data_IF_337202603760
#
_entry.id   IF_337202603760
#
_cell.length_a   1.000
_cell.length_b   1.000
_cell.length_c   1.000
_cell.angle_alpha   90.00
_cell.angle_beta   90.00
_cell.angle_gamma   90.00
#
_symmetry.space_group_name_H-M   'P 1'
#
loop_
_entity.id
_entity.type
_entity.pdbx_description
1 polymer ?
#
# COMPACT_ATOMS: atom_id res chain seq x y z
N UNK A 1 2.02 -17.88 54.22
CA UNK A 1 1.04 -17.74 53.18
C UNK A 1 1.88 -16.89 52.19
N UNK A 2 1.87 -17.64 51.34
CA UNK A 2 2.56 -17.22 49.91
C UNK A 2 2.44 -17.00 48.88
N UNK A 3 2.12 -15.58 48.79
CA UNK A 3 1.36 -14.68 47.55
C UNK A 3 1.71 -15.21 46.34
N UNK A 4 1.76 -15.80 45.56
CA UNK A 4 2.24 -16.15 43.85
C UNK A 4 1.95 -15.20 42.72
N UNK A 5 3.24 -14.20 42.92
CA UNK A 5 2.73 -13.11 41.70
C UNK A 5 3.05 -14.36 40.68
N UNK A 6 2.15 -14.12 39.75
CA UNK A 6 2.56 -14.65 38.40
C UNK A 6 2.91 -13.50 37.34
N UNK A 7 4.16 -12.80 37.14
CA UNK A 7 4.06 -11.80 36.30
C UNK A 7 3.71 -12.35 34.96
N UNK A 8 2.51 -11.80 34.54
CA UNK A 8 2.34 -11.57 32.56
C UNK A 8 3.49 -10.73 31.96
N UNK A 9 4.41 -12.48 31.49
CA UNK A 9 5.39 -11.40 30.20
C UNK A 9 4.59 -11.47 29.16
N UNK A 10 4.33 -10.16 28.97
CA UNK A 10 3.38 -9.64 27.71
C UNK A 10 4.83 -10.18 26.72
N UNK A 11 4.32 -10.96 25.93
CA UNK A 11 5.22 -11.74 24.91
C UNK A 11 4.98 -9.90 24.18
N UNK A 12 6.22 -8.98 23.71
CA UNK A 12 5.84 -8.04 22.72
C UNK A 12 5.98 -8.68 21.15
N UNK A 13 4.64 -8.42 20.92
CA UNK A 13 4.30 -9.51 19.51
C UNK A 13 5.30 -7.84 18.67
N UNK A 14 6.29 -8.06 18.02
CA UNK A 14 6.84 -7.79 16.93
C UNK A 14 5.61 -7.22 15.71
N UNK A 15 5.50 -6.08 15.40
CA UNK A 15 4.87 -5.97 14.26
C UNK A 15 5.66 -7.02 13.18
N UNK A 16 5.08 -7.52 12.02
CA UNK A 16 5.45 -7.32 10.72
C UNK A 16 6.43 -6.82 9.85
N UNK A 17 5.88 -5.15 9.65
CA UNK A 17 6.69 -4.32 9.34
C UNK A 17 6.34 -3.13 10.17
N UNK A 18 7.19 -2.44 10.48
CA UNK A 18 7.33 -0.84 10.78
C UNK A 18 8.64 -0.22 10.12
N UNK A 19 7.18 0.95 9.45
CA UNK A 19 8.11 2.25 8.91
C UNK A 19 8.05 3.06 9.66
N UNK A 20 9.25 3.86 10.28
CA UNK A 20 9.68 5.06 11.28
C UNK A 20 10.27 6.00 10.69
N UNK A 21 9.72 7.40 10.77
CA UNK A 21 10.05 8.29 10.38
C UNK A 21 10.97 8.51 9.28
N UNK A 22 9.82 7.27 7.92
CA UNK A 22 10.78 7.27 6.57
C UNK A 22 10.76 8.78 5.93
N UNK A 23 11.74 9.25 5.40
CA UNK A 23 11.91 10.21 4.49
C UNK A 23 12.76 9.53 3.08
N UNK A 24 11.83 9.98 2.27
CA UNK A 24 12.60 9.67 0.58
C UNK A 24 12.29 10.73 -0.49
N UNK A 25 13.56 11.44 -0.65
CA UNK A 25 13.42 12.89 -1.51
C UNK A 25 14.44 12.53 -2.93
N UNK A 26 13.72 13.28 -3.76
CA UNK A 26 14.31 13.54 -5.03
C UNK A 26 15.06 14.25 -5.47
N UNK A 27 16.34 14.11 -6.06
CA UNK A 27 16.86 15.58 -6.89
C UNK A 27 16.50 16.00 -8.16
N UNK A 28 15.16 17.51 -7.95
CA UNK A 28 15.26 17.72 -9.10
C UNK A 28 16.26 19.28 -9.35
N UNK A 29 16.05 19.82 -10.64
CA UNK A 29 16.81 21.15 -11.20
C UNK A 29 15.83 22.18 -10.45
N UNK A 30 14.75 22.34 -9.76
CA UNK A 30 14.24 23.00 -8.84
C UNK A 30 14.44 23.10 -7.55
N UNK A 31 15.09 21.72 -7.27
CA UNK A 31 15.24 21.38 -5.39
C UNK A 31 15.15 19.83 -4.95
N UNK A 32 15.21 19.94 -3.59
CA UNK A 32 15.05 18.57 -3.76
C UNK A 32 13.39 18.23 -3.14
N UNK A 33 12.33 17.15 -4.05
CA UNK A 33 11.12 16.77 -4.04
C UNK A 33 11.15 16.12 -2.51
N UNK A 34 10.52 16.42 -1.67
CA UNK A 34 9.68 15.73 -0.75
C UNK A 34 8.58 14.94 -1.09
N UNK A 35 9.01 13.51 -1.48
CA UNK A 35 8.35 12.79 -2.00
C UNK A 35 7.36 11.84 -0.97
N UNK A 36 7.67 12.00 0.14
CA UNK A 36 7.93 10.92 1.58
C UNK A 36 8.64 11.58 2.66
N UNK A 37 8.20 12.03 3.53
CA UNK A 37 8.71 12.86 4.70
C UNK A 37 7.83 12.66 6.02
N UNK A 38 8.80 11.66 6.84
CA UNK A 38 8.29 11.35 8.05
C UNK A 38 6.90 10.48 8.26
N UNK A 39 6.89 9.94 7.38
CA UNK A 39 5.77 8.47 7.13
C UNK A 39 6.02 7.63 8.35
N UNK A 40 5.10 7.34 8.98
CA UNK A 40 5.19 6.21 10.11
C UNK A 40 3.88 5.20 9.69
N UNK A 41 4.31 4.01 9.31
CA UNK A 41 3.54 3.20 9.09
C UNK A 41 3.78 1.40 9.85
N UNK A 42 2.91 0.65 10.80
CA UNK A 42 2.73 -0.33 11.65
C UNK A 42 1.99 -1.31 10.30
N UNK A 43 2.56 -2.88 10.41
CA UNK A 43 1.86 -3.83 9.77
C UNK A 43 1.65 -4.97 10.55
N UNK A 44 0.64 -5.43 11.10
CA UNK A 44 1.00 -6.55 11.58
C UNK A 44 0.46 -7.81 10.45
N UNK A 45 0.69 -9.44 11.28
CA UNK A 45 0.55 -10.40 10.79
C UNK A 45 -1.32 -10.50 10.25
N UNK A 46 -1.15 -11.09 8.80
CA UNK A 46 -2.44 -10.86 8.77
C UNK A 46 -3.74 -9.88 8.75
N UNK A 47 -2.99 -8.58 9.07
CA UNK A 47 -3.57 -7.47 9.23
C UNK A 47 -4.03 -6.97 7.44
N UNK A 48 -4.47 -6.36 6.63
CA UNK A 48 -4.65 -5.38 5.54
C UNK A 48 -5.06 -3.99 6.27
N UNK A 49 -3.82 -3.56 5.86
CA UNK A 49 -3.74 -2.08 6.53
C UNK A 49 -4.06 -1.13 4.86
N UNK A 50 -4.92 -0.43 4.46
CA UNK A 50 -5.21 0.70 3.50
C UNK A 50 -4.60 1.69 3.46
N UNK A 51 -3.74 2.33 2.70
CA UNK A 51 -3.01 3.36 1.97
C UNK A 51 -3.75 4.48 1.03
N UNK A 52 -4.44 5.01 1.51
CA UNK A 52 -5.37 6.23 1.08
C UNK A 52 -4.76 7.49 0.96
N UNK A 53 -5.02 8.60 -0.24
CA UNK A 53 -4.70 10.05 -0.80
C UNK A 53 -5.00 9.98 -2.02
N UNK A 54 -4.52 11.51 -2.55
CA UNK A 54 -4.84 11.54 -3.86
C UNK A 54 -3.41 11.59 -4.68
N UNK A 55 -3.38 11.00 -5.85
CA UNK A 55 -2.66 10.71 -6.85
C UNK A 55 -1.39 12.23 -6.32
N UNK A 56 0.36 11.00 -5.76
CA UNK A 56 1.37 11.80 -5.88
C UNK A 56 1.33 12.31 -4.81
N UNK A 57 1.03 11.76 -3.98
CA UNK A 57 0.85 12.15 -1.89
C UNK A 57 1.64 10.97 -1.49
N UNK A 58 2.42 10.31 -2.77
CA UNK A 58 3.61 9.71 -1.79
C UNK A 58 3.69 8.15 -1.58
N UNK A 59 2.09 7.23 -1.96
CA UNK A 59 2.10 6.29 -1.15
C UNK A 59 2.81 5.11 -1.95
N UNK A 60 3.08 5.16 -3.36
CA UNK A 60 3.67 4.33 -4.63
C UNK A 60 5.29 4.41 -3.86
N UNK A 61 5.82 5.98 -3.68
CA UNK A 61 6.95 5.80 -3.37
C UNK A 61 7.44 5.47 -1.86
N UNK A 62 6.86 5.15 -1.05
CA UNK A 62 6.45 4.29 0.09
C UNK A 62 6.48 3.06 -0.53
N UNK A 63 6.07 2.50 -1.21
CA UNK A 63 6.07 1.07 -1.13
C UNK A 63 7.17 1.15 -1.76
N UNK A 64 7.64 1.32 -2.52
CA UNK A 64 8.91 1.41 -3.57
C UNK A 64 10.10 1.48 -3.11
N UNK A 65 9.74 2.40 -1.66
CA UNK A 65 11.03 2.42 -0.65
C UNK A 65 11.27 1.47 -0.12
N UNK A 66 10.33 0.61 0.57
CA UNK A 66 10.44 -0.59 1.50
C UNK A 66 10.89 -1.65 1.01
N UNK A 67 10.50 -1.67 -0.79
CA UNK A 67 11.70 -2.75 -1.29
C UNK A 67 12.48 -2.30 -1.88
N UNK A 68 12.98 -1.36 -1.87
CA UNK A 68 14.55 -0.61 -2.25
C UNK A 68 14.41 -0.77 -3.88
N UNK A 69 13.36 -0.16 -4.43
CA UNK A 69 12.93 0.34 -6.23
C UNK A 69 13.31 1.03 -6.20
N UNK A 70 13.41 1.88 -5.39
CA UNK A 70 13.69 3.64 -5.44
C UNK A 70 15.01 4.01 -6.93
N UNK A 71 14.82 4.47 -7.85
CA UNK A 71 16.07 4.76 -8.55
C UNK A 71 17.00 5.39 -7.42
N UNK A 72 18.63 5.05 -7.29
CA UNK A 72 19.66 5.92 -6.56
C UNK A 72 20.59 6.11 -6.94
N UNK A 73 21.17 7.72 -7.65
CA UNK A 73 20.23 8.74 -7.73
C UNK A 73 19.44 8.49 -9.06
N UNK A 74 18.05 9.62 -8.97
CA UNK A 74 18.15 10.60 -8.62
C UNK A 74 17.70 11.09 -7.13
N UNK A 75 16.87 9.10 -6.39
CA UNK A 75 15.89 9.12 -5.03
C UNK A 75 17.42 9.32 -4.14
N UNK A 76 17.08 9.42 -3.07
CA UNK A 76 17.50 9.21 -1.91
C UNK A 76 16.65 9.23 -0.60
N UNK A 77 17.22 8.06 0.76
CA UNK A 77 16.81 7.55 2.04
C UNK A 77 17.53 8.79 2.21
N UNK A 78 16.98 9.75 3.13
CA UNK A 78 17.21 10.56 3.59
C UNK A 78 17.19 10.43 4.96
N UNK A 79 16.30 10.06 6.01
CA UNK A 79 16.11 9.27 7.50
C UNK A 79 15.25 8.61 7.30
N UNK A 80 15.27 7.74 8.67
CA UNK A 80 13.69 6.57 9.38
C UNK A 80 14.48 5.44 8.70
N UNK A 81 13.23 3.99 9.41
CA UNK A 81 13.75 3.47 9.15
C UNK A 81 12.81 2.44 8.42
N UNK A 82 13.19 1.03 8.06
CA UNK A 82 11.84 0.26 7.98
C UNK A 82 12.34 -0.81 8.32
N UNK A 83 11.60 -1.46 9.19
CA UNK A 83 11.79 -2.54 10.06
C UNK A 83 10.84 -3.96 9.67
N UNK A 84 11.36 -4.72 8.90
CA UNK A 84 10.74 -6.30 8.90
C UNK A 84 11.03 -7.04 9.91
N UNK A 85 10.18 -7.54 10.59
CA UNK A 85 10.45 -8.60 11.78
C UNK A 85 11.54 -8.15 12.85
N UNK A 86 11.71 -6.53 13.02
CA UNK A 86 12.83 -6.07 13.82
C UNK A 86 13.99 -5.49 13.26
N UNK A 87 14.22 -6.31 12.07
CA UNK A 87 15.59 -6.11 11.00
C UNK A 87 15.31 -4.76 10.15
N UNK A 88 15.96 -3.73 10.27
CA UNK A 88 16.23 -2.95 9.04
C UNK A 88 16.43 -2.94 8.04
N UNK A 89 15.63 -2.69 6.73
CA UNK A 89 15.71 -2.82 5.70
C UNK A 89 16.91 -1.70 4.86
N UNK A 90 16.59 -0.80 5.01
CA UNK A 90 17.11 0.78 4.66
C UNK A 90 18.80 0.56 4.13
N UNK A 91 19.31 0.02 5.40
CA UNK A 91 20.80 -0.29 5.20
C UNK A 91 21.65 -1.58 4.41
N UNK A 92 20.28 -2.57 3.96
CA UNK A 92 20.91 -3.46 3.43
C UNK A 92 21.05 -3.48 1.84
N UNK A 93 22.34 -4.49 1.50
CA UNK A 93 23.10 -4.46 0.29
C UNK A 93 21.71 -5.20 -0.54
N UNK A 94 22.08 -4.92 -1.94
CA UNK A 94 20.95 -5.62 -2.82
C UNK A 94 20.79 -6.91 -2.94
N UNK A 95 21.78 -7.67 -2.70
CA UNK A 95 21.94 -9.50 -2.50
C UNK A 95 20.85 -9.69 -1.33
N UNK A 96 21.15 -8.79 -0.08
CA UNK A 96 20.23 -9.06 0.71
C UNK A 96 19.00 -8.78 1.04
N UNK A 97 18.90 -8.28 0.18
CA UNK A 97 17.43 -7.51 -0.42
C UNK A 97 16.36 -8.51 -1.60
N UNK A 98 17.78 -9.09 -2.57
CA UNK A 98 17.06 -10.14 -3.54
C UNK A 98 16.66 -10.88 -2.99
N UNK A 99 16.72 -11.73 -1.55
CA UNK A 99 16.36 -12.97 -0.56
C UNK A 99 15.24 -12.22 0.04
N UNK A 100 14.97 -11.16 0.03
CA UNK A 100 13.88 -10.87 0.87
C UNK A 100 12.49 -10.57 -0.36
N UNK A 101 13.18 -10.01 -1.16
CA UNK A 101 12.08 -9.66 -2.29
C UNK A 101 11.34 -10.90 -2.70
N UNK A 102 9.43 -10.77 -3.25
CA UNK A 102 9.28 -12.14 -3.36
C UNK A 102 9.01 -13.22 -2.46
N UNK A 103 9.98 -13.44 -1.45
CA UNK A 103 9.76 -14.36 -1.03
C UNK A 103 9.26 -14.16 0.57
N UNK A 104 9.38 -13.33 1.45
CA UNK A 104 9.13 -12.24 2.39
C UNK A 104 8.02 -11.30 1.82
N UNK A 105 8.84 -10.57 1.00
CA UNK A 105 7.51 -9.39 0.82
C UNK A 105 7.40 -9.25 -0.87
N UNK A 106 6.39 -9.45 -1.18
CA UNK A 106 5.79 -8.94 -2.90
C UNK A 106 5.26 -7.89 -2.98
N UNK A 107 5.59 -7.27 -4.29
CA UNK A 107 5.08 -6.13 -4.51
C UNK A 107 3.94 -6.48 -5.80
N UNK A 108 2.50 -6.14 -5.89
CA UNK A 108 1.66 -5.83 -7.07
C UNK A 108 2.11 -4.31 -7.92
N UNK A 109 1.69 -4.20 -9.01
CA UNK A 109 2.18 -2.93 -9.56
C UNK A 109 1.24 -2.75 -10.33
N UNK A 110 1.03 -1.38 -10.23
CA UNK A 110 -0.25 -0.41 -10.36
C UNK A 110 -0.28 -0.59 -11.91
N UNK A 111 0.79 -0.77 -12.97
CA UNK A 111 0.40 -1.14 -14.37
C UNK A 111 0.96 -2.53 -14.82
N UNK A 112 -0.38 -3.29 -15.41
CA UNK A 112 0.09 -4.84 -15.73
C UNK A 112 0.80 -4.91 -16.90
N UNK A 113 0.82 -3.67 -17.84
CA UNK A 113 0.93 -3.92 -19.58
C UNK A 113 2.71 -3.50 -18.79
N UNK A 114 3.08 -2.45 -18.12
CA UNK A 114 4.46 -2.50 -18.07
C UNK A 114 5.32 -2.92 -17.00
N UNK A 115 4.56 -4.19 -16.28
CA UNK A 115 5.05 -5.00 -15.19
C UNK A 115 5.41 -6.36 -15.80
N UNK A 116 4.49 -6.76 -17.09
CA UNK A 116 4.47 -8.12 -17.73
C UNK A 116 5.87 -8.07 -18.69
N UNK A 117 6.92 -8.63 -18.60
CA UNK A 117 8.12 -8.71 -19.88
C UNK A 117 6.77 -8.92 -21.41
N UNK A 118 7.00 -8.59 -22.40
CA UNK A 118 6.23 -9.22 -23.18
C UNK A 118 6.73 -10.40 -24.14
N UNK A 119 8.27 -10.29 -23.73
CA UNK A 119 8.99 -11.15 -24.42
C UNK A 119 9.20 -12.28 -24.00
N UNK A 120 8.56 -12.83 -22.94
CA UNK A 120 8.95 -13.93 -21.79
C UNK A 120 7.17 -14.25 -21.70
N UNK A 121 6.67 -15.60 -22.07
CA UNK A 121 5.40 -16.05 -21.22
C UNK A 121 5.51 -15.84 -20.11
N UNK A 122 3.96 -15.83 -19.76
CA UNK A 122 3.62 -16.42 -18.43
C UNK A 122 4.10 -17.37 -17.59
N UNK A 123 4.32 -18.39 -18.18
CA UNK A 123 5.00 -19.31 -17.12
C UNK A 123 6.13 -19.31 -16.76
N UNK A 124 6.88 -18.55 -17.73
CA UNK A 124 8.13 -18.70 -17.57
C UNK A 124 8.63 -17.30 -16.50
N UNK A 125 7.70 -16.31 -16.49
CA UNK A 125 7.46 -15.34 -15.48
C UNK A 125 7.29 -15.60 -13.86
N UNK A 126 6.79 -16.58 -13.87
CA UNK A 126 6.08 -17.11 -12.57
C UNK A 126 7.12 -17.86 -12.39
N UNK A 127 7.56 -18.96 -12.99
CA UNK A 127 8.70 -19.83 -12.58
C UNK A 127 10.07 -19.26 -12.39
N UNK A 128 10.83 -17.94 -12.78
CA UNK A 128 11.35 -17.23 -12.27
C UNK A 128 11.71 -17.56 -10.50
N UNK A 129 10.72 -16.42 -10.62
CA UNK A 129 10.78 -16.37 -8.94
C UNK A 129 10.88 -17.64 -8.34
N UNK A 130 10.17 -18.75 -8.46
CA UNK A 130 10.25 -20.40 -8.00
C UNK A 130 12.08 -21.11 -7.84
N UNK A 131 12.38 -20.79 -9.42
CA UNK A 131 13.96 -21.33 -9.48
C UNK A 131 14.79 -20.37 -8.76
N UNK A 132 14.51 -19.16 -8.39
CA UNK A 132 15.50 -18.25 -7.78
C UNK A 132 15.45 -18.44 -6.42
N UNK A 133 14.26 -18.47 -5.84
CA UNK A 133 13.74 -18.59 -4.07
C UNK A 133 13.73 -20.09 -3.65
N UNK A 134 13.11 -20.90 -4.42
CA UNK A 134 12.99 -22.29 -3.74
C UNK A 134 13.81 -22.92 -5.24
N UNK A 135 15.02 -22.65 -5.17
CA UNK A 135 15.67 -23.98 -5.80
C UNK A 135 14.97 -24.83 -7.24
N UNK A 136 14.12 -24.23 -7.24
CA UNK A 136 13.13 -25.82 -8.38
C UNK A 136 13.66 -25.76 -9.90
N UNK A 137 14.05 -26.58 -10.17
CA UNK A 137 14.36 -26.99 -11.71
C UNK A 137 12.85 -26.43 -12.70
N UNK A 138 13.26 -26.22 -13.78
CA UNK A 138 12.85 -25.32 -14.94
C UNK A 138 11.26 -25.98 -14.65
N UNK A 139 11.31 -27.49 -14.84
CA UNK A 139 10.32 -28.08 -14.87
C UNK A 139 9.16 -28.00 -13.80
N UNK A 140 9.54 -28.39 -12.46
CA UNK A 140 9.17 -28.20 -10.98
C UNK A 140 8.48 -26.75 -11.58
N UNK A 141 9.61 -26.10 -11.21
CA UNK A 141 9.08 -24.57 -11.62
C UNK A 141 7.56 -23.94 -12.33
N UNK A 142 7.66 -24.78 -13.62
CA UNK A 142 6.44 -24.73 -14.87
C UNK A 142 5.23 -25.19 -14.17
N UNK A 143 5.33 -26.48 -13.44
CA UNK A 143 3.89 -27.24 -13.21
C UNK A 143 4.05 -26.66 -11.91
N UNK A 144 3.87 -25.76 -10.97
CA UNK A 144 3.98 -25.02 -10.04
C UNK A 144 3.56 -23.72 -10.38
N UNK A 145 3.89 -22.86 -11.84
CA UNK A 145 3.12 -22.17 -12.41
C UNK A 145 1.55 -22.17 -13.19
N UNK A 146 1.73 -23.69 -13.13
CA UNK A 146 0.56 -23.82 -13.74
C UNK A 146 -0.28 -23.91 -12.44
N UNK A 147 0.11 -24.28 -11.53
CA UNK A 147 -0.65 -24.54 -10.16
C UNK A 147 -1.31 -23.00 -9.59
N UNK A 148 -0.26 -22.47 -9.81
CA UNK A 148 -0.72 -20.58 -9.55
C UNK A 148 -1.48 -20.18 -10.25
N UNK A 149 -1.76 -20.34 -11.90
CA UNK A 149 -2.62 -20.01 -12.81
C UNK A 149 -4.12 -20.67 -12.33
N UNK A 150 -3.95 -21.64 -11.85
CA UNK A 150 -5.35 -22.35 -11.14
C UNK A 150 -5.94 -21.80 -10.05
N UNK A 151 -4.52 -21.07 -9.19
CA UNK A 151 -5.31 -20.71 -8.04
C UNK A 151 -5.67 -19.00 -8.49
N UNK A 152 -4.82 -18.46 -9.42
CA UNK A 152 -5.89 -17.27 -10.01
C UNK A 152 -6.79 -16.93 -10.84
N UNK A 153 -7.80 -18.44 -10.84
CA UNK A 153 -8.30 -18.65 -11.78
C UNK A 153 -8.26 -18.35 -13.51
N UNK A 154 -6.79 -18.53 -13.56
CA UNK A 154 -6.89 -18.46 -14.97
C UNK A 154 -7.39 -19.70 -15.97
N UNK A 155 -8.58 -19.72 -16.93
CA UNK A 155 -8.77 -20.69 -17.85
C UNK A 155 -7.92 -21.44 -18.11
N UNK A 156 -7.88 -23.04 -18.42
CA UNK A 156 -7.46 -23.45 -19.05
C UNK A 156 -5.78 -23.42 -18.70
N UNK A 157 -4.97 -23.42 -17.52
CA UNK A 157 -3.97 -23.05 -16.87
C UNK A 157 -2.99 -23.76 -18.19
N UNK A 158 -2.65 -24.69 -18.32
CA UNK A 158 -2.10 -25.91 -18.87
C UNK A 158 -1.66 -25.30 -20.37
N UNK A 159 -2.48 -24.72 -20.68
CA UNK A 159 -2.39 -24.25 -22.28
C UNK A 159 -1.66 -22.91 -22.26
N UNK A 160 -2.43 -21.79 -21.24
CA UNK A 160 -2.18 -20.53 -21.39
C UNK A 160 -0.75 -19.86 -20.45
N UNK A 161 -0.13 -21.35 -19.90
CA UNK A 161 1.03 -21.07 -19.46
C UNK A 161 2.22 -21.06 -20.51
N UNK A 162 1.42 -21.32 -21.77
CA UNK A 162 2.82 -20.87 -22.88
C UNK A 162 2.49 -19.46 -23.88
N UNK A 163 1.45 -19.11 -23.48
CA UNK A 163 1.12 -17.37 -24.17
C UNK A 163 1.78 -16.56 -23.45
N UNK A 164 1.80 -15.56 -24.14
CA UNK A 164 2.48 -14.32 -23.80
C UNK A 164 1.74 -12.78 -23.29
N UNK A 165 2.03 -12.28 -22.85
CA UNK A 165 1.38 -11.35 -21.86
C UNK A 165 0.50 -10.95 -22.62
N UNK A 166 0.77 -10.26 -23.88
CA UNK A 166 -0.39 -9.89 -25.09
C UNK A 166 -1.63 -10.24 -25.47
N UNK A 167 -1.39 -12.16 -25.11
CA UNK A 167 -2.70 -12.55 -25.53
C UNK A 167 -3.68 -12.95 -24.42
N UNK A 168 -3.60 -12.19 -22.77
CA UNK A 168 -4.83 -12.05 -22.35
C UNK A 168 -5.51 -10.56 -21.89
N UNK A 169 -5.77 -10.66 -21.60
CA UNK A 169 -7.23 -9.49 -20.97
C UNK A 169 -6.36 -8.77 -20.15
N UNK A 170 -6.99 -7.70 -20.02
CA UNK A 170 -6.33 -6.66 -18.36
C UNK A 170 -6.69 -7.55 -17.03
N UNK A 171 -7.83 -7.78 -17.13
CA UNK A 171 -8.04 -8.51 -15.60
C UNK A 171 -7.24 -10.01 -15.52
N UNK A 172 -6.95 -10.44 -16.85
CA UNK A 172 -6.16 -11.77 -16.88
C UNK A 172 -4.54 -11.74 -16.64
N UNK A 173 -4.27 -10.43 -17.57
CA UNK A 173 -2.91 -9.82 -17.16
C UNK A 173 -2.92 -9.84 -15.50
N UNK A 174 -4.13 -8.74 -14.87
CA UNK A 174 -3.97 -8.66 -13.44
C UNK A 174 -3.44 -10.17 -12.31
N UNK A 175 -4.47 -10.74 -12.90
CA UNK A 175 -4.47 -12.13 -12.28
C UNK A 175 -2.95 -13.05 -12.55
N UNK A 176 -2.39 -13.25 -13.55
CA UNK A 176 -1.06 -13.20 -13.70
C UNK A 176 -0.12 -12.60 -12.77
N UNK A 177 0.30 -11.01 -12.91
CA UNK A 177 1.07 -10.73 -11.44
C UNK A 177 0.80 -11.13 -10.35
N UNK A 178 -0.40 -10.95 -9.55
CA UNK A 178 -0.93 -11.86 -8.25
C UNK A 178 -0.50 -13.38 -8.09
N UNK A 179 -0.32 -13.65 -9.64
CA UNK A 179 0.33 -15.17 -9.24
C UNK A 179 1.91 -15.10 -8.99
N UNK A 180 2.42 -13.85 -10.03
CA UNK A 180 3.59 -14.19 -9.54
C UNK A 180 4.24 -13.45 -8.29
N UNK A 181 2.96 -12.18 -7.56
CA UNK A 181 3.67 -11.96 -6.59
C UNK A 181 3.63 -13.04 -5.47
N UNK A 182 2.47 -14.04 -5.69
CA UNK A 182 2.11 -15.32 -4.95
C UNK A 182 2.72 -16.54 -4.59
N UNK A 183 3.82 -16.41 -6.14
CA UNK A 183 4.72 -17.63 -6.23
C UNK A 183 5.55 -18.54 -5.10
N UNK A 184 5.72 -17.56 -4.31
CA UNK A 184 7.14 -18.45 -3.71
C UNK A 184 6.33 -17.70 -1.89
N UNK A 185 4.68 -17.78 -1.91
CA UNK A 185 4.33 -17.61 -0.56
C UNK A 185 4.65 -16.53 0.41
N UNK A 186 4.69 -15.25 0.37
CA UNK A 186 5.11 -14.00 0.56
C UNK A 186 4.24 -13.95 2.26
N UNK A 187 4.85 -13.53 3.34
CA UNK A 187 4.23 -13.15 4.42
C UNK A 187 3.50 -11.14 4.56
N UNK A 188 3.87 -10.78 3.46
CA UNK A 188 3.31 -9.44 3.13
C UNK A 188 3.54 -8.85 1.40
N UNK A 189 2.28 -8.42 1.24
CA UNK A 189 2.22 -8.21 -0.39
C UNK A 189 1.44 -6.75 -0.02
N UNK A 190 2.25 -5.89 -0.87
CA UNK A 190 2.09 -4.80 -1.40
C UNK A 190 1.62 -4.24 -2.41
N UNK A 191 -0.08 -4.29 -2.38
CA UNK A 191 -0.90 -4.07 -3.13
C UNK A 191 -0.75 -2.81 -3.87
N UNK A 192 0.22 -2.28 -4.75
CA UNK A 192 -0.25 -0.28 -5.41
C UNK A 192 -1.08 -1.11 -6.31
N UNK A 193 -2.21 0.16 -6.21
CA UNK A 193 -3.50 0.22 -6.90
C UNK A 193 -3.75 -0.97 -7.91
N UNK A 194 -4.08 -2.11 -7.51
CA UNK A 194 -4.33 -3.57 -8.19
C UNK A 194 -5.05 -3.19 -9.19
N UNK A 195 -6.39 -2.66 -8.56
CA UNK A 195 -7.48 -2.35 -9.90
C UNK A 195 -7.50 -1.38 -10.78
N UNK A 196 -6.31 -0.50 -10.27
CA UNK A 196 -6.48 0.47 -11.76
C UNK A 196 -6.98 0.47 -12.93
N UNK A 197 -7.25 1.21 -13.64
CA UNK A 197 -8.00 0.75 -15.16
C UNK A 197 -8.54 -0.75 -15.56
N UNK A 198 -9.21 -1.27 -14.65
CA UNK A 198 -9.77 -2.20 -14.86
C UNK A 198 -11.62 -1.65 -14.65
N UNK A 199 -12.27 -2.33 -15.06
CA UNK A 199 -13.89 -1.94 -14.98
C UNK A 199 -14.31 -2.53 -13.65
N UNK A 200 -15.37 -1.99 -13.30
CA UNK A 200 -15.90 -2.56 -11.73
C UNK A 200 -16.36 -3.63 -11.09
N UNK A 201 -16.96 -4.52 -12.41
CA UNK A 201 -17.08 -5.95 -11.91
C UNK A 201 -15.70 -6.88 -11.99
N UNK A 202 -14.68 -6.39 -12.80
CA UNK A 202 -13.43 -6.96 -12.69
C UNK A 202 -12.73 -6.55 -11.40
N UNK A 203 -12.54 -5.04 -11.20
CA UNK A 203 -12.37 -4.97 -10.49
C UNK A 203 -12.69 -5.53 -8.63
N UNK A 204 -14.07 -5.80 -8.84
CA UNK A 204 -14.62 -6.50 -7.65
C UNK A 204 -14.05 -7.65 -7.53
N UNK A 205 -13.74 -8.33 -8.34
CA UNK A 205 -13.36 -10.44 -8.31
C UNK A 205 -11.73 -10.04 -8.40
N UNK A 206 -10.82 -9.02 -8.78
CA UNK A 206 -9.85 -9.20 -7.84
C UNK A 206 -9.46 -8.77 -6.72
N UNK A 207 -10.45 -8.22 -6.14
CA UNK A 207 -10.31 -7.26 -4.50
C UNK A 207 -10.61 -8.72 -3.80
N UNK A 208 -11.65 -9.95 -4.47
CA UNK A 208 -12.06 -10.36 -3.64
C UNK A 208 -11.17 -11.85 -3.34
N UNK A 209 -11.01 -12.04 -4.80
CA UNK A 209 -9.59 -13.01 -5.09
C UNK A 209 -8.36 -12.53 -4.17
N UNK A 210 -7.54 -11.01 -4.05
CA UNK A 210 -6.74 -11.21 -2.99
C UNK A 210 -7.07 -11.27 -1.99
N UNK A 211 -8.37 -11.22 -1.43
CA UNK A 211 -8.45 -11.27 -0.24
C UNK A 211 -9.29 -12.84 0.60
N UNK A 212 -9.73 -13.41 -0.35
CA UNK A 212 -9.56 -14.83 -0.28
C UNK A 212 -8.33 -15.54 -0.19
N UNK A 213 -6.95 -14.96 -1.15
CA UNK A 213 -5.84 -15.11 -0.83
C UNK A 213 -5.23 -15.61 0.42
N UNK A 214 -5.14 -13.95 0.60
CA UNK A 214 -4.85 -13.74 1.86
C UNK A 214 -5.12 -14.14 2.93
N UNK A 215 -6.91 -14.67 3.15
CA UNK A 215 -7.04 -15.43 4.55
C UNK A 215 -6.36 -16.91 4.53
N UNK A 216 -6.60 -17.81 3.24
CA UNK A 216 -5.86 -19.00 2.87
C UNK A 216 -4.46 -18.92 3.04
N UNK A 217 -3.28 -18.12 2.99
CA UNK A 217 -2.54 -18.32 2.90
C UNK A 217 -1.94 -17.07 4.29
N UNK A 218 -2.27 -17.06 5.09
CA UNK A 218 -2.22 -16.18 6.58
C UNK A 218 -1.50 -14.71 6.21
N UNK A 219 -1.21 -14.25 4.94
CA UNK A 219 -0.07 -12.63 4.81
C UNK A 219 -1.08 -11.56 4.99
N UNK A 220 -0.47 -11.11 5.36
CA UNK A 220 -0.48 -9.66 5.62
C UNK A 220 -0.69 -8.56 4.21
N UNK A 221 -1.51 -7.66 3.78
CA UNK A 221 -1.72 -6.73 2.87
C UNK A 221 -1.65 -5.25 3.15
N UNK A 222 -0.84 -4.46 2.38
CA UNK A 222 -0.66 -3.13 2.28
C UNK A 222 -1.44 -3.19 0.62
N UNK A 223 -2.34 -2.59 1.31
CA UNK A 223 -3.57 -2.26 0.06
C UNK A 223 -3.25 -0.61 -0.28
N UNK A 224 -2.78 -0.10 -0.69
CA UNK A 224 -2.34 1.35 -1.80
C UNK A 224 -3.92 1.60 -2.53
N UNK A 225 -4.57 2.50 -2.60
CA UNK A 225 -5.49 2.99 -3.43
C UNK A 225 -5.91 4.48 -3.29
N UNK A 226 -6.66 4.68 -4.05
CA UNK A 226 -7.38 6.19 -4.30
C UNK A 226 -8.76 6.04 -4.04
N UNK A 227 -9.24 4.65 -3.94
CA UNK A 227 -10.71 4.31 -3.60
C UNK A 227 -11.27 3.72 -2.52
N UNK A 228 -11.64 4.69 -1.54
CA UNK A 228 -12.07 4.94 0.08
C UNK A 228 -12.90 3.62 0.14
N UNK A 229 -14.33 3.37 -0.89
CA UNK A 229 -15.06 2.74 -1.01
C UNK A 229 -14.25 1.19 -0.79
N UNK A 230 -13.41 1.29 -1.76
CA UNK A 230 -12.54 -0.21 -1.66
C UNK A 230 -12.09 -0.71 -0.38
N UNK A 231 -11.29 0.45 0.55
CA UNK A 231 -10.80 0.38 1.60
C UNK A 231 -11.90 0.07 2.75
N UNK A 232 -12.91 0.28 2.42
CA UNK A 232 -13.95 0.23 3.45
C UNK A 232 -14.54 -1.12 3.75
N UNK A 233 -14.37 -1.82 2.42
CA UNK A 233 -14.97 -3.12 2.62
C UNK A 233 -13.33 -4.07 2.90
N UNK A 234 -12.62 -3.77 2.40
CA UNK A 234 -11.30 -4.82 3.03
C UNK A 234 -9.86 -4.54 4.03
N UNK A 235 -10.02 -3.19 4.49
CA UNK A 235 -9.08 -3.16 5.36
C UNK A 235 -9.25 -3.21 6.88
N UNK A 236 -8.73 -3.16 7.60
CA UNK A 236 -8.58 -3.50 9.08
C UNK A 236 -8.56 -2.28 9.71
N UNK A 237 -7.81 -1.13 9.03
CA UNK A 237 -7.22 0.21 9.16
C UNK A 237 -6.59 0.85 8.26
N UNK A 238 -7.00 2.16 8.05
CA UNK A 238 -6.82 3.02 6.71
C UNK A 238 -5.29 3.96 7.55
N UNK A 239 -4.41 4.11 6.78
CA UNK A 239 -3.55 5.14 7.09
C UNK A 239 -3.80 6.42 5.62
N UNK A 240 -4.17 7.63 5.70
CA UNK A 240 -4.17 8.27 5.15
C UNK A 240 -2.92 9.39 4.55
N UNK A 241 -3.04 9.17 4.20
CA UNK A 241 -1.75 10.21 3.67
C UNK A 241 -2.19 11.51 2.51
N UNK A 242 -1.69 12.50 2.68
CA UNK A 242 -2.11 14.17 1.87
C UNK A 242 -0.27 14.64 1.99
N UNK A 243 0.47 14.89 0.68
CA UNK A 243 1.31 15.95 0.20
C UNK A 243 2.52 14.94 1.02
N UNK A 244 3.00 13.57 0.90
CA UNK A 244 4.46 12.96 1.60
C UNK A 244 4.27 12.64 3.00
N UNK A 245 3.17 12.94 4.09
CA UNK A 245 2.96 12.72 5.18
C UNK A 245 1.50 11.87 4.81
N UNK A 246 1.59 11.22 6.56
CA UNK A 246 0.81 10.53 7.37
C UNK A 246 -0.46 11.87 7.56
N UNK A 247 -1.40 12.12 7.46
CA UNK A 247 -2.84 13.15 8.08
C UNK A 247 -3.11 12.25 8.83
N UNK A 248 -3.89 11.43 8.61
CA UNK A 248 -5.09 10.44 9.59
C UNK A 248 -5.06 8.93 9.73
N UNK A 249 -4.77 8.49 10.62
CA UNK A 249 -4.71 6.58 10.45
C UNK A 249 -5.63 6.13 11.71
N UNK A 250 -6.80 5.47 11.31
CA UNK A 250 -7.06 5.10 12.29
C UNK A 250 -7.72 3.69 11.97
N UNK A 251 -8.45 2.66 12.68
CA UNK A 251 -9.34 1.65 12.89
C UNK A 251 -10.52 1.94 11.15
N UNK A 252 -10.67 1.24 10.40
CA UNK A 252 -11.52 1.38 9.31
C UNK A 252 -12.91 1.91 9.77
N UNK A 253 -13.43 1.53 10.58
CA UNK A 253 -15.11 1.81 10.88
C UNK A 253 -15.04 2.87 12.02
N UNK A 254 -14.03 4.00 12.65
CA UNK A 254 -13.86 5.03 13.34
C UNK A 254 -13.41 6.09 12.40
N UNK A 255 -12.49 5.37 11.32
CA UNK A 255 -12.46 7.22 10.11
C UNK A 255 -13.18 7.06 9.67
N UNK A 256 -14.20 6.02 9.35
CA UNK A 256 -15.58 6.50 8.31
C UNK A 256 -16.46 7.04 9.01
N UNK A 257 -16.76 6.63 10.41
CA UNK A 257 -17.36 7.02 11.15
C UNK A 257 -17.03 8.60 12.04
N UNK A 258 -15.90 9.13 12.45
CA UNK A 258 -15.33 10.19 13.29
C UNK A 258 -14.45 10.18 12.71
N UNK A 259 -14.17 11.15 11.23
CA UNK A 259 -12.96 11.29 10.32
C UNK A 259 -12.87 12.91 11.24
N UNK A 260 -11.66 12.71 11.76
CA UNK A 260 -10.92 13.73 12.28
C UNK A 260 -10.41 14.92 11.48
N UNK A 261 -9.83 14.51 10.64
CA UNK A 261 -8.72 15.38 9.39
C UNK A 261 -9.72 15.89 8.33
N UNK A 262 -9.40 17.48 8.18
CA UNK A 262 -10.35 17.78 7.33
C UNK A 262 -10.45 17.22 5.84
N UNK A 263 -9.03 16.85 5.11
CA UNK A 263 -8.23 16.09 4.25
C UNK A 263 -9.28 14.94 4.14
N UNK A 264 -9.45 14.24 4.89
CA UNK A 264 -10.01 12.79 5.46
C UNK A 264 -11.83 13.24 5.00
N UNK A 265 -12.06 14.22 5.96
CA UNK A 265 -13.92 14.51 5.76
C UNK A 265 -14.29 14.38 4.28
N UNK A 266 -13.25 15.37 3.37
CA UNK A 266 -13.67 15.54 2.36
C UNK A 266 -13.17 14.51 1.33
N UNK A 267 -12.22 13.69 1.46
CA UNK A 267 -11.93 12.00 0.67
C UNK A 267 -13.44 11.86 0.98
N UNK A 268 -14.03 11.32 2.11
CA UNK A 268 -15.30 10.87 2.41
C UNK A 268 -16.37 11.16 1.77
N UNK A 269 -16.52 12.50 1.61
CA UNK A 269 -17.98 13.38 1.19
C UNK A 269 -17.78 12.79 -0.06
N UNK A 270 -16.50 12.79 -1.03
CA UNK A 270 -16.08 12.38 -2.23
C UNK A 270 -16.43 11.25 -2.87
N UNK A 271 -17.08 10.32 -2.00
CA UNK A 271 -17.63 8.69 -2.35
C UNK A 271 -19.32 9.21 -3.02
N UNK A 272 -19.27 8.60 -4.21
CA UNK A 272 -20.67 8.39 -5.04
C UNK A 272 -21.66 7.26 -3.71
N UNK A 273 -22.64 8.11 -2.92
CA UNK A 273 -23.55 7.38 -2.48
C UNK A 273 -24.82 7.07 -3.37
N UNK A 274 -24.83 5.40 -3.26
CA UNK A 274 -25.46 4.63 -4.63
C UNK A 274 -27.15 4.80 -3.74
N UNK A 275 -27.23 4.96 -2.39
CA UNK A 275 -28.24 5.12 -1.85
C UNK A 275 -29.13 6.07 -1.90
N UNK A 276 -28.90 7.13 -2.31
CA UNK A 276 -29.43 8.33 -2.32
C UNK A 276 -30.62 8.65 -3.75
N UNK A 277 -31.76 8.17 -3.13
CA UNK A 277 -32.90 8.34 -4.17
C UNK A 277 -32.50 9.12 -5.08
N UNK A 278 -32.87 9.62 -6.63
CA UNK A 278 -32.77 10.60 -7.67
C UNK A 278 -33.25 12.40 -7.63
N UNK A 279 -33.91 11.93 -6.34
CA UNK A 279 -34.82 13.52 -5.81
C UNK A 279 -33.01 13.99 -4.57
N UNK A 280 -32.59 13.22 -4.17
CA UNK A 280 -31.48 13.50 -3.16
C UNK A 280 -30.20 13.54 -3.76
N UNK A 281 -29.66 13.57 -5.07
CA UNK A 281 -28.73 13.99 -5.58
C UNK A 281 -28.25 15.13 -5.69
N UNK A 282 -27.30 15.18 -4.51
CA UNK A 282 -26.19 16.32 -4.42
C UNK A 282 -24.94 15.82 -5.16
N UNK A 283 -24.44 16.94 -5.24
CA UNK A 283 -23.67 17.27 -6.25
C UNK A 283 -22.35 17.08 -5.08
N UNK A 284 -21.21 15.81 -5.73
CA UNK A 284 -20.29 15.51 -4.84
C UNK A 284 -19.04 16.53 -4.58
N UNK A 285 -18.85 16.52 -3.31
CA UNK A 285 -18.19 17.87 -3.22
C UNK A 285 -16.61 17.51 -3.40
N UNK A 286 -16.19 17.97 -4.67
CA UNK A 286 -14.53 17.95 -4.37
C UNK A 286 -13.86 18.76 -3.54
N UNK A 287 -12.23 18.07 -3.14
CA UNK A 287 -11.85 18.76 -2.12
C UNK A 287 -11.41 20.13 -3.22
N UNK A 288 -11.07 21.18 -2.80
CA UNK A 288 -10.87 22.35 -4.13
C UNK A 288 -9.35 22.11 -4.02
N UNK A 289 -8.78 23.07 -5.24
CA UNK A 289 -7.43 23.38 -5.33
C UNK A 289 -6.84 21.77 -5.57
N UNK A 290 -5.29 21.58 -5.89
CA UNK A 290 -4.43 20.75 -6.49
C UNK A 290 -3.43 20.51 -5.18
N UNK A 291 -2.70 19.11 -4.92
CA UNK A 291 -1.77 19.03 -3.83
C UNK A 291 -0.47 19.69 -4.55
N UNK A 292 0.40 20.66 -3.59
CA UNK A 292 1.06 21.49 -3.47
C UNK A 292 2.27 20.68 -4.05
N UNK A 293 2.85 21.25 -4.67
CA UNK A 293 4.61 20.90 -5.09
C UNK A 293 5.35 20.86 -4.26
N UNK A 294 6.26 19.84 -3.82
CA UNK A 294 6.88 19.16 -2.40
C UNK A 294 8.46 19.35 -2.70
N UNK A 295 8.64 20.58 -3.76
CA UNK A 295 10.01 21.05 -3.55
C UNK A 295 10.74 21.96 -2.36
N UNK A 296 11.26 21.70 -1.78
CA UNK A 296 12.01 22.29 -0.24
C UNK A 296 10.61 23.12 0.36
N UNK A 297 9.69 22.20 0.81
CA UNK A 297 8.39 22.47 1.42
C UNK A 297 8.70 23.27 2.33
N UNK A 298 7.92 24.40 2.76
CA UNK A 298 7.99 25.57 4.31
C UNK A 298 7.30 24.73 5.31
N UNK A 299 7.64 24.84 6.66
CA UNK A 299 7.42 24.77 7.48
C UNK A 299 5.82 25.02 7.70
N UNK A 300 4.58 24.22 8.23
CA UNK A 300 3.30 24.04 8.44
C UNK A 300 2.26 23.33 8.00
N UNK A 301 1.23 22.83 8.19
CA UNK A 301 0.29 22.25 7.33
C UNK A 301 -0.11 21.92 6.11
N UNK A 302 0.65 21.25 5.51
CA UNK A 302 0.33 21.10 4.20
C UNK A 302 -0.43 21.17 3.29
N UNK A 303 -1.51 20.89 3.94
CA UNK A 303 -3.37 20.95 3.77
C UNK A 303 -3.72 22.22 3.82
N UNK A 304 -3.27 23.41 4.71
CA UNK A 304 -3.49 24.49 4.91
C UNK A 304 -4.28 25.21 4.21
N UNK A 305 -3.83 25.46 2.81
CA UNK A 305 -4.30 25.85 1.62
C UNK A 305 -5.21 25.89 1.17
N UNK A 306 -5.87 24.81 1.34
CA UNK A 306 -7.02 23.52 0.41
C UNK A 306 -8.27 23.55 1.85
N UNK A 307 -7.88 23.63 3.49
CA UNK A 307 -8.39 23.81 4.30
C UNK A 307 -9.00 24.37 4.57
N UNK A 308 -10.83 24.71 5.18
CA UNK A 308 -11.78 25.33 4.99
C UNK A 308 -11.68 25.60 6.33
N UNK A 309 -10.60 24.85 7.10
CA UNK A 309 -11.01 25.60 8.57
C UNK A 309 -8.82 25.95 8.97
N UNK A 310 -8.71 26.21 7.94
CA UNK A 310 -7.43 26.93 8.34
C UNK A 310 -7.42 28.19 9.39
N UNK A 311 -6.37 28.15 10.16
CA UNK A 311 -5.95 29.39 10.92
C UNK A 311 -4.89 29.54 11.14
N UNK A 312 -4.64 30.74 10.93
CA UNK A 312 -3.02 31.41 11.12
C UNK A 312 -1.71 30.43 11.86
N UNK A 313 -2.19 29.84 12.82
CA UNK A 313 -1.16 28.61 13.41
C UNK A 313 -0.82 27.23 12.97
N UNK A 314 -1.62 27.05 11.95
CA UNK A 314 -1.59 26.02 11.07
C UNK A 314 -0.60 26.24 10.27
N UNK A 315 0.05 27.43 9.48
CA UNK A 315 1.12 28.09 9.23
C UNK A 315 2.22 27.94 9.58
N UNK A 316 2.11 27.70 11.09
CA UNK A 316 3.85 28.16 11.93
C UNK A 316 4.67 26.45 11.85
N UNK A 317 4.18 25.29 12.23
CA UNK A 317 4.20 24.24 12.22
C UNK A 317 3.84 22.97 11.60
N UNK A 318 4.68 22.19 11.35
CA UNK A 318 4.13 20.91 10.94
C UNK A 318 3.11 20.21 11.89
N UNK A 319 1.36 20.19 12.02
CA UNK A 319 1.32 19.47 12.95
C UNK A 319 1.92 17.60 13.53
N UNK A 320 2.24 17.55 14.73
CA UNK A 320 2.40 16.09 14.59
C UNK A 320 1.23 15.10 14.66
N UNK A 321 1.89 13.98 14.15
CA UNK A 321 0.71 12.76 14.31
C UNK A 321 0.36 12.12 15.78
N UNK A 322 -0.97 13.07 16.47
CA UNK A 322 -0.90 12.76 17.81
C UNK A 322 -2.43 11.61 17.69
N UNK A 323 -2.14 10.69 18.96
CA UNK A 323 -3.58 10.24 19.32
C UNK A 323 -4.79 10.80 20.10
N UNK A 324 -5.85 10.79 19.45
CA UNK A 324 -7.05 11.22 19.85
C UNK A 324 -8.36 10.46 20.33
N UNK A 325 -7.99 8.93 19.98
CA UNK A 325 -8.78 7.87 20.72
C UNK A 325 -7.95 6.58 20.55
N UNK A 326 -8.39 6.10 21.11
CA UNK A 326 -7.34 4.25 21.11
C UNK A 326 -7.19 4.12 19.46
N UNK A 327 -6.29 3.50 19.10
CA UNK A 327 -5.70 3.20 17.55
C UNK A 327 -6.27 4.81 16.56
N UNK A 328 -6.31 5.60 16.91
CA UNK A 328 -6.98 6.63 16.38
C UNK A 328 -6.12 8.28 16.29
N UNK A 329 -4.96 8.10 15.28
CA UNK A 329 -4.38 9.46 15.16
C UNK A 329 -4.57 10.22 14.21
N UNK A 330 -4.56 11.60 14.56
CA UNK A 330 -4.45 12.57 13.37
C UNK A 330 -3.23 13.90 13.78
N UNK A 331 -2.96 14.41 12.06
CA UNK A 331 -1.89 15.09 12.33
C UNK A 331 -2.75 16.66 12.16
N UNK A 332 -3.60 17.32 13.27
CA UNK A 332 -4.22 18.46 13.10
C UNK A 332 -4.11 18.78 14.62
N UNK A 333 -4.01 20.35 14.47
CA UNK A 333 -4.03 21.14 15.50
C UNK A 333 -5.53 20.77 16.51
N UNK A 334 -7.06 20.89 15.28
CA UNK A 334 -8.25 21.37 15.38
C UNK A 334 -8.54 19.89 16.24
N UNK A 335 -9.43 20.33 16.49
CA UNK A 335 -10.96 19.12 17.48
C UNK A 335 -11.47 19.17 16.67
N UNK A 336 -12.02 18.31 15.54
CA UNK A 336 -13.17 18.17 14.85
C UNK A 336 -13.76 16.90 14.85
#
# INVERSE_FOLDING_TARGET
MGANAAGVLGVLVVALLEIKGLKTHFKTDDGWLHAVDGVDITIDRGETVGVVGESGCGKSVTAKTVMKLIDMPPGKIVAGQVLWKGRDLVPLPPEAMQKIRAKEISIIFQEPMTSLNPVFTVGEQIAESLRLHEGLSRREALDRAVDMLKLVRIPTPERRIKDYPHQFSGGMRQRVMIAIALACKPQLVIADEPTTALDVTIQAQILDLLQRLKDEMGMAVMLITHAMGVVAEVAQRVVVMYAGMVVEEAPVKELFAHPRHPYTQGLIRSIPRIDLDAAHKTRLEAIPGTVPKLIDPADGCRFAARCKHAQPACMLATPPLREVAPGHRVACILDL
#
